data_IF_909045908424
#
_entry.id   IF_909045908424
#
_cell.length_a   1.000
_cell.length_b   1.000
_cell.length_c   1.000
_cell.angle_alpha   90.00
_cell.angle_beta   90.00
_cell.angle_gamma   90.00
#
_symmetry.space_group_name_H-M   'P 1'
#
loop_
_entity.id
_entity.type
_entity.pdbx_description
1 polymer ?
#
# COMPACT_ATOMS: atom_id res chain seq x y z
N UNK A 1 8.09 8.10 -8.22
CA UNK A 1 8.18 9.22 -7.21
C UNK A 1 8.79 7.90 -5.56
N UNK A 2 9.50 8.75 -5.57
CA UNK A 2 9.47 7.73 -3.58
C UNK A 2 9.43 8.56 -2.73
N UNK A 3 8.48 8.08 -1.61
CA UNK A 3 8.43 8.84 -0.25
C UNK A 3 8.65 8.25 1.34
N UNK A 4 8.80 8.83 2.38
CA UNK A 4 8.50 8.17 3.81
C UNK A 4 7.82 9.18 4.52
N UNK A 5 7.03 8.49 5.22
CA UNK A 5 6.86 9.14 7.13
C UNK A 5 7.91 8.32 7.94
N UNK A 6 8.05 9.57 8.79
CA UNK A 6 8.92 8.88 10.06
C UNK A 6 8.40 7.60 10.74
N UNK A 7 8.90 6.93 11.12
CA UNK A 7 8.21 5.76 11.85
C UNK A 7 8.69 4.35 11.93
N UNK A 8 7.63 3.53 10.94
CA UNK A 8 7.99 2.54 10.53
C UNK A 8 7.53 1.64 12.36
N UNK A 9 8.93 0.31 11.80
CA UNK A 9 8.55 -1.00 12.91
C UNK A 9 8.54 -0.22 14.48
N UNK A 10 9.71 0.68 14.50
CA UNK A 10 9.65 1.50 15.94
C UNK A 10 8.09 1.89 16.64
N UNK A 11 6.86 2.24 15.84
CA UNK A 11 5.97 2.86 16.18
C UNK A 11 4.66 1.24 16.08
N UNK A 12 5.44 0.05 16.53
CA UNK A 12 4.58 -0.97 16.71
C UNK A 12 3.79 -1.17 17.97
N UNK A 13 2.51 -1.69 18.20
CA UNK A 13 2.06 -1.70 19.38
C UNK A 13 2.92 -2.60 20.14
N UNK A 14 2.65 -1.88 21.66
CA UNK A 14 3.10 -3.13 22.59
C UNK A 14 2.86 -4.42 22.50
N UNK A 15 3.58 -5.78 22.52
CA UNK A 15 2.45 -7.02 22.26
C UNK A 15 2.42 -7.51 20.70
N UNK A 16 2.86 -6.71 19.92
CA UNK A 16 1.83 -6.39 18.49
C UNK A 16 3.27 -6.58 17.49
N UNK A 17 4.32 -6.68 17.53
CA UNK A 17 5.50 -6.60 16.39
C UNK A 17 5.05 -7.17 15.30
N UNK A 18 5.47 -6.27 14.45
CA UNK A 18 5.16 -6.52 12.40
C UNK A 18 3.73 -5.92 11.68
N UNK A 19 3.39 -5.18 13.04
CA UNK A 19 1.76 -4.64 12.59
C UNK A 19 2.37 -3.37 11.48
N UNK A 20 3.02 -2.61 11.31
CA UNK A 20 4.07 -1.88 10.49
C UNK A 20 3.90 -2.73 9.03
N UNK A 21 4.92 -3.77 9.51
CA UNK A 21 5.20 -4.87 8.10
C UNK A 21 3.73 -5.33 7.57
N UNK A 22 2.39 -5.55 8.31
CA UNK A 22 1.36 -5.81 7.55
C UNK A 22 0.77 -4.58 7.24
N UNK A 23 0.27 -3.77 7.54
CA UNK A 23 -0.11 -2.79 6.80
C UNK A 23 0.65 -2.25 5.49
N UNK A 24 2.01 -2.66 5.71
CA UNK A 24 2.84 -2.01 4.28
C UNK A 24 2.19 -3.06 2.65
N UNK A 25 2.14 -4.35 3.39
CA UNK A 25 1.59 -5.82 2.30
C UNK A 25 -0.06 -4.85 2.25
N UNK A 26 -0.82 -4.75 3.13
CA UNK A 26 -2.03 -4.39 2.70
C UNK A 26 -2.60 -3.27 1.97
N UNK A 27 -1.90 -2.80 1.96
CA UNK A 27 -2.42 -1.24 1.46
C UNK A 27 -2.38 -1.07 -0.19
N UNK A 28 -2.23 -1.59 -1.25
CA UNK A 28 -1.90 -2.35 -2.21
C UNK A 28 -3.28 -3.59 -2.21
N UNK A 29 -3.20 -4.35 -1.55
CA UNK A 29 -4.36 -5.46 -1.50
C UNK A 29 -5.87 -4.41 -1.37
N UNK A 30 -6.17 -3.55 -2.23
CA UNK A 30 -7.40 -2.90 -2.17
C UNK A 30 -7.70 -1.42 -1.93
N UNK A 31 -8.60 -0.90 -2.72
CA UNK A 31 -8.97 0.54 -1.38
C UNK A 31 -10.05 1.12 -1.69
N UNK A 32 -10.65 1.98 -1.00
CA UNK A 32 -12.13 1.94 -1.10
C UNK A 32 -13.15 1.13 -1.59
N UNK A 33 -14.02 1.03 -3.05
CA UNK A 33 -14.79 0.27 -3.29
C UNK A 33 -14.30 -0.71 -4.01
N UNK A 34 -12.87 -0.97 -4.54
CA UNK A 34 -11.87 -1.43 -5.82
C UNK A 34 -11.30 -2.81 -5.00
N UNK A 35 -11.89 -3.97 -4.79
CA UNK A 35 -11.37 -5.52 -4.34
C UNK A 35 -9.53 -5.38 -4.71
N UNK A 36 -8.69 -5.91 -4.43
CA UNK A 36 -7.87 -6.23 -4.35
C UNK A 36 -7.55 -6.84 -5.72
N UNK A 37 -7.81 -7.62 -6.73
CA UNK A 37 -7.67 -8.33 -8.08
C UNK A 37 -7.90 -7.29 -8.70
N UNK A 38 -9.41 -6.58 -8.98
CA UNK A 38 -9.03 -5.24 -9.50
C UNK A 38 -8.54 -4.08 -9.49
N UNK A 39 -8.12 -4.24 -8.25
CA UNK A 39 -6.98 -2.84 -8.05
C UNK A 39 -5.50 -3.15 -8.62
N UNK A 40 -5.05 -4.71 -8.56
CA UNK A 40 -3.98 -5.21 -9.13
C UNK A 40 -3.87 -5.04 -10.35
N UNK A 41 -4.75 -5.42 -10.81
CA UNK A 41 -5.52 -5.52 -12.55
C UNK A 41 -5.27 -3.87 -13.22
N UNK A 42 -5.81 -2.77 -12.31
CA UNK A 42 -5.92 -1.27 -12.66
C UNK A 42 -4.72 -1.27 -12.85
N UNK A 43 -3.43 -1.45 -11.59
CA UNK A 43 -1.76 -1.21 -11.62
C UNK A 43 -1.64 -1.74 -12.68
N UNK A 44 -1.72 -2.98 -12.90
CA UNK A 44 -1.07 -3.68 -14.48
C UNK A 44 -1.12 -3.25 -15.50
N UNK A 45 -2.77 -2.91 -15.69
CA UNK A 45 -2.95 -2.69 -17.35
C UNK A 45 -2.79 -1.22 -17.68
N UNK A 46 -2.03 -0.65 -16.98
CA UNK A 46 -1.72 1.29 -16.80
C UNK A 46 -0.28 1.27 -16.45
N UNK A 47 0.44 -0.18 -16.23
CA UNK A 47 1.92 -0.08 -16.00
C UNK A 47 2.36 0.87 -14.86
N UNK A 48 1.70 0.76 -13.74
CA UNK A 48 1.71 1.85 -12.83
C UNK A 48 2.37 0.60 -11.46
N UNK A 49 3.30 0.94 -10.75
CA UNK A 49 4.08 -0.02 -9.79
C UNK A 49 4.23 1.13 -8.65
N UNK A 50 2.99 0.09 -7.98
CA UNK A 50 3.01 1.23 -6.51
C UNK A 50 3.03 0.07 -6.08
N UNK A 51 3.95 0.26 -4.44
CA UNK A 51 4.17 -0.58 -3.31
C UNK A 51 4.89 0.41 -1.73
N UNK A 52 4.71 -0.16 -1.02
CA UNK A 52 5.28 0.18 0.20
C UNK A 52 6.01 -0.95 1.44
N UNK A 53 6.57 -0.39 2.19
CA UNK A 53 7.72 -1.37 2.99
C UNK A 53 7.79 -0.44 4.04
N UNK A 54 7.63 -1.10 5.32
CA UNK A 54 7.80 -0.70 6.54
C UNK A 54 9.48 -1.07 6.87
N UNK A 55 10.24 -0.04 7.14
CA UNK A 55 11.32 -0.33 7.67
C UNK A 55 11.36 0.10 9.30
N UNK A 56 12.62 0.55 9.15
CA UNK A 56 13.10 0.51 11.05
C UNK A 56 12.35 1.81 12.12
N UNK A 57 12.81 2.78 11.22
CA UNK A 57 12.44 4.25 11.59
C UNK A 57 11.69 4.67 10.38
N UNK A 58 11.32 4.01 9.70
CA UNK A 58 10.52 5.09 8.31
C UNK A 58 9.65 4.06 7.99
N UNK A 59 8.50 4.68 7.49
CA UNK A 59 7.33 3.82 6.52
C UNK A 59 7.51 4.62 5.14
N UNK A 60 8.12 3.67 3.61
CA UNK A 60 7.95 3.91 2.42
C UNK A 60 6.80 3.50 1.73
N UNK A 61 6.88 4.64 0.72
CA UNK A 61 5.99 3.97 -0.24
C UNK A 61 6.62 4.41 -1.95
N UNK A 62 6.52 3.75 -2.73
CA UNK A 62 7.28 4.12 -4.15
C UNK A 62 6.13 3.97 -5.30
N UNK A 63 5.94 4.74 -5.93
CA UNK A 63 5.26 5.12 -7.23
C UNK A 63 6.16 5.07 -8.79
N UNK A 64 5.83 4.10 -9.30
CA UNK A 64 6.37 4.13 -10.85
C UNK A 64 5.37 4.10 -11.83
N UNK A 65 5.29 5.25 -12.65
CA UNK A 65 4.46 5.46 -13.68
C UNK A 65 5.05 6.17 -15.23
N UNK A 66 3.94 5.64 -16.11
CA UNK A 66 4.16 6.32 -17.70
C UNK A 66 3.43 7.49 -17.76
N UNK A 67 4.01 8.89 -18.24
CA UNK A 67 3.39 9.84 -17.67
C UNK A 67 1.90 10.32 -18.35
N UNK A 68 1.79 9.56 -19.06
CA UNK A 68 0.27 9.61 -19.37
C UNK A 68 -1.21 8.92 -18.43
N UNK A 69 -0.74 8.40 -17.67
CA UNK A 69 -1.45 7.15 -16.41
C UNK A 69 -0.72 8.23 -15.37
N UNK A 70 -0.64 9.15 -14.84
CA UNK A 70 0.14 10.16 -13.75
C UNK A 70 -1.30 10.13 -13.01
N UNK A 71 -2.14 10.83 -14.04
CA UNK A 71 -3.44 11.33 -12.64
C UNK A 71 -4.24 9.82 -11.94
N UNK A 72 -4.09 8.70 -12.73
CA UNK A 72 -5.02 7.59 -12.04
C UNK A 72 -3.99 6.67 -11.37
N UNK A 73 -2.63 7.19 -11.20
CA UNK A 73 -1.22 6.79 -10.50
C UNK A 73 -1.58 7.42 -9.25
N UNK A 74 -1.60 8.60 -8.95
CA UNK A 74 -1.82 9.60 -8.09
C UNK A 74 -3.13 8.87 -7.25
N UNK A 75 -4.28 8.58 -7.79
CA UNK A 75 -5.76 8.77 -7.42
C UNK A 75 -5.23 6.97 -6.97
N UNK A 76 -5.14 6.20 -7.77
CA UNK A 76 -4.57 4.90 -6.91
C UNK A 76 -4.14 4.47 -5.70
N UNK A 77 -2.79 6.08 -5.52
CA UNK A 77 -2.41 5.63 -4.44
C UNK A 77 -2.56 6.38 -3.32
N UNK A 78 -3.30 7.83 -3.13
CA UNK A 78 -4.52 8.51 -2.84
C UNK A 78 -5.44 7.30 -1.84
N UNK A 79 -5.95 6.53 -2.94
CA UNK A 79 -7.21 5.73 -2.16
C UNK A 79 -6.68 4.82 -1.48
N UNK A 80 -5.23 4.06 -1.63
CA UNK A 80 -4.15 3.17 -0.79
C UNK A 80 -4.04 3.55 0.19
N UNK A 81 -3.55 4.79 0.69
CA UNK A 81 -2.96 5.59 1.85
C UNK A 81 -4.35 5.85 2.54
N UNK A 82 -5.45 6.31 2.16
CA UNK A 82 -6.60 7.15 2.61
C UNK A 82 -7.33 5.90 2.94
N UNK A 83 -8.28 5.56 2.45
CA UNK A 83 -8.83 4.14 2.43
C UNK A 83 -8.75 2.82 1.70
N UNK A 84 -7.73 2.55 2.38
CA UNK A 84 -7.14 0.96 2.50
C UNK A 84 -8.61 -0.04 3.00
N UNK A 85 -8.58 -1.23 2.13
CA UNK A 85 -9.61 -2.21 2.60
C UNK A 85 -9.51 -3.09 3.74
N UNK A 86 -8.05 -3.78 4.15
CA UNK A 86 -7.92 -4.57 5.20
C UNK A 86 -8.97 -5.67 5.23
N UNK A 87 -9.48 -6.17 3.73
CA UNK A 87 -10.15 -7.40 4.07
C UNK A 87 -10.08 -8.70 4.67
N UNK A 88 -10.65 -8.93 5.47
CA UNK A 88 -10.11 -10.77 6.56
C UNK A 88 -9.94 -11.45 5.74
N UNK A 89 -10.08 -11.85 4.64
CA UNK A 89 -9.43 -12.94 3.81
C UNK A 89 -7.91 -12.69 3.37
N UNK A 90 -7.73 -11.36 2.62
CA UNK A 90 -6.13 -10.95 2.61
C UNK A 90 -5.14 -10.91 4.09
N UNK A 91 -6.36 -10.28 5.12
CA UNK A 91 -5.17 -10.36 6.43
C UNK A 91 -4.74 -12.05 6.65
N UNK A 92 -5.76 -13.10 6.83
CA UNK A 92 -5.75 -14.62 7.01
C UNK A 92 -4.72 -14.61 5.74
N UNK A 93 -4.11 -14.63 4.65
CA UNK A 93 -3.71 -15.05 3.79
C UNK A 93 -2.02 -14.51 3.90
N UNK A 94 -2.17 -13.53 4.53
CA UNK A 94 -0.87 -12.74 4.79
C UNK A 94 -0.21 -12.56 5.98
N UNK A 95 -0.70 -13.63 6.88
CA UNK A 95 -0.37 -13.51 8.04
C UNK A 95 0.62 -15.22 8.44
#
# INVERSE_FOLDING_TARGET
MDFSFEGGLVNDPEGKPGVARLVSIMLDEGAGNIRSQEFQAKLSDNAIQLGFTAGRDAFYGQLRTLKEHRELAFELLQLALAHPRFDADAIERMR
#
